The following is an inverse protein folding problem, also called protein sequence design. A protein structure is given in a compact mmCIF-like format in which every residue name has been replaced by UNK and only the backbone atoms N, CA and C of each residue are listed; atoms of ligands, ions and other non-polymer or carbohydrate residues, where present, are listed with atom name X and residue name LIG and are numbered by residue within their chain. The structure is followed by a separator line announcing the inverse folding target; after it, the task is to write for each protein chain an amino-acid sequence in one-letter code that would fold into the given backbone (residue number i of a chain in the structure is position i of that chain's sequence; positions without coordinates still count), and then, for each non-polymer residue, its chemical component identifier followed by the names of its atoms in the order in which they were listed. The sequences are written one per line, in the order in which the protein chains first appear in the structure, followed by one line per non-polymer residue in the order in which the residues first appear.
data_IF_203530095629
#
_entry.id   IF_203530095629
#
_cell.length_a   1.000
_cell.length_b   1.000
_cell.length_c   1.000
_cell.angle_alpha   90.00
_cell.angle_beta   90.00
_cell.angle_gamma   90.00
#
_symmetry.space_group_name_H-M   'P 1'
#
loop_
_entity.id
_entity.type
_entity.pdbx_description
1 polymer ?
#
# COMPACT_ATOMS: atom_id res chain seq x y z
N UNK A 1 -44.12 -12.18 -5.85
CA UNK A 1 -43.15 -11.24 -4.92
C UNK A 1 -44.46 -11.49 -3.64
N UNK A 2 -43.53 -12.45 -2.33
CA UNK A 2 -43.81 -12.52 -0.90
C UNK A 2 -42.52 -12.52 -0.61
N UNK A 3 -42.83 -11.45 0.34
CA UNK A 3 -42.12 -10.83 1.67
C UNK A 3 -41.34 -11.89 2.31
N UNK A 4 -39.85 -11.45 2.30
CA UNK A 4 -38.73 -12.25 2.99
C UNK A 4 -38.65 -11.21 3.97
N UNK A 5 -39.30 -11.18 5.96
CA UNK A 5 -38.60 -10.56 6.71
C UNK A 5 -37.58 -10.74 6.82
N UNK A 6 -36.37 -9.68 6.71
CA UNK A 6 -35.07 -9.89 6.89
C UNK A 6 -34.98 -8.67 8.40
N UNK A 7 -35.64 -10.20 9.23
CA UNK A 7 -34.57 -9.85 11.03
C UNK A 7 -33.36 -10.21 10.71
N UNK A 8 -32.36 -8.83 10.61
CA UNK A 8 -31.23 -8.81 10.95
C UNK A 8 -30.79 -9.26 12.61
N UNK A 9 -30.35 -10.20 12.62
CA UNK A 9 -29.58 -10.69 13.77
C UNK A 9 -28.21 -10.38 13.91
N UNK A 10 -27.75 -9.40 14.59
CA UNK A 10 -26.67 -9.49 14.58
C UNK A 10 -25.74 -10.33 15.09
N UNK A 11 -25.09 -11.48 14.50
CA UNK A 11 -24.56 -12.19 14.62
C UNK A 11 -22.89 -11.77 15.23
N UNK A 12 -22.54 -11.16 16.58
CA UNK A 12 -21.36 -10.83 17.17
C UNK A 12 -20.80 -12.14 17.40
N UNK A 13 -19.82 -12.62 17.07
CA UNK A 13 -18.73 -13.17 17.08
C UNK A 13 -16.85 -13.04 16.05
N UNK A 14 -16.61 -11.52 16.30
CA UNK A 14 -15.61 -11.71 16.00
C UNK A 14 -14.84 -11.43 17.85
N UNK A 15 -13.76 -11.76 18.14
CA UNK A 15 -13.08 -11.54 19.16
C UNK A 15 -13.06 -10.33 19.62
N UNK A 16 -13.37 -9.49 21.17
CA UNK A 16 -13.83 -8.61 21.40
C UNK A 16 -12.18 -7.89 21.37
N UNK A 17 -11.00 -8.27 20.94
CA UNK A 17 -9.92 -7.83 21.27
C UNK A 17 -9.47 -6.92 19.57
N UNK A 18 -9.76 -7.24 18.57
CA UNK A 18 -9.89 -7.14 16.70
C UNK A 18 -10.82 -5.36 17.08
N UNK A 19 -11.86 -5.49 17.87
CA UNK A 19 -12.65 -4.24 17.52
C UNK A 19 -11.49 -3.15 18.43
N UNK A 20 -11.15 -3.14 19.09
CA UNK A 20 -10.24 -2.45 20.40
C UNK A 20 -9.51 -1.57 19.58
N UNK A 21 -8.89 -1.67 18.63
CA UNK A 21 -7.85 -1.45 17.63
C UNK A 21 -9.00 -0.35 16.51
N UNK A 22 -9.70 -0.80 16.44
CA UNK A 22 -11.16 0.36 15.32
C UNK A 22 -12.31 0.49 15.60
N UNK A 23 -12.36 0.71 17.03
CA UNK A 23 -13.68 1.79 17.50
C UNK A 23 -13.83 2.81 16.77
N UNK A 24 -13.32 3.35 15.92
CA UNK A 24 -13.47 4.61 15.02
C UNK A 24 -13.78 4.33 13.78
N UNK A 25 -14.06 2.97 13.21
CA UNK A 25 -13.95 2.77 12.21
C UNK A 25 -15.72 3.54 11.61
N UNK A 26 -15.24 3.95 10.39
CA UNK A 26 -16.43 4.44 9.64
C UNK A 26 -17.52 3.34 9.71
N UNK A 27 -18.41 3.45 9.73
CA UNK A 27 -20.07 2.37 9.98
C UNK A 27 -19.95 1.74 8.54
N UNK A 28 -20.19 2.11 7.27
CA UNK A 28 -20.34 1.85 5.87
C UNK A 28 -18.43 1.39 5.69
N UNK A 29 -17.77 1.21 6.34
CA UNK A 29 -16.58 0.68 6.01
C UNK A 29 -16.57 -0.95 7.10
N UNK A 30 -17.45 -0.80 8.47
CA UNK A 30 -17.28 -2.27 9.24
C UNK A 30 -18.57 -2.70 8.73
N UNK A 31 -19.60 -2.40 7.78
CA UNK A 31 -20.79 -3.10 7.38
C UNK A 31 -20.02 -3.40 5.66
N UNK A 32 -19.32 -2.89 5.31
CA UNK A 32 -18.64 -3.75 3.67
C UNK A 32 -17.84 -4.83 4.44
N UNK A 33 -17.10 -4.71 5.38
CA UNK A 33 -16.19 -6.03 5.85
C UNK A 33 -16.81 -6.81 6.75
N UNK A 34 -17.95 -7.11 7.27
CA UNK A 34 -18.75 -7.63 7.55
C UNK A 34 -19.45 -8.42 6.18
N UNK A 35 -19.95 -7.57 5.08
CA UNK A 35 -20.51 -8.55 4.39
C UNK A 35 -19.27 -8.97 3.70
N UNK A 36 -18.32 -8.41 2.91
CA UNK A 36 -16.66 -9.43 2.51
C UNK A 36 -16.33 -10.57 3.29
N UNK A 37 -16.28 -10.48 4.35
CA UNK A 37 -16.32 -11.53 5.01
C UNK A 37 -17.09 -12.98 5.07
N UNK A 38 -18.81 -12.35 4.82
CA UNK A 38 -19.50 -13.13 4.85
C UNK A 38 -19.66 -13.87 3.55
N UNK A 39 -19.44 -13.25 2.68
CA UNK A 39 -18.92 -13.68 0.87
C UNK A 39 -17.92 -14.46 0.90
N UNK A 40 -17.12 -14.36 1.27
CA UNK A 40 -15.54 -14.86 1.30
C UNK A 40 -15.56 -16.44 1.89
N UNK A 41 -16.24 -16.67 2.62
CA UNK A 41 -16.87 -18.06 3.18
C UNK A 41 -17.53 -18.56 2.29
N UNK A 42 -18.61 -18.16 1.62
CA UNK A 42 -19.13 -18.50 0.30
C UNK A 42 -18.56 -19.12 -0.83
N UNK A 43 -17.53 -18.10 -1.39
CA UNK A 43 -17.12 -17.88 -2.59
C UNK A 43 -15.41 -19.09 -2.71
N UNK A 44 -14.75 -18.63 -1.67
CA UNK A 44 -13.45 -18.91 -1.52
C UNK A 44 -13.34 -20.20 -0.85
N UNK A 45 -12.84 -21.36 -1.90
CA UNK A 45 -13.05 -22.95 -1.47
C UNK A 45 -11.84 -23.09 -0.43
N UNK A 46 -11.93 -23.59 0.80
CA UNK A 46 -11.27 -23.83 1.75
C UNK A 46 -10.80 -22.65 2.51
N UNK A 47 -11.56 -21.28 2.46
CA UNK A 47 -10.87 -20.64 3.08
C UNK A 47 -10.51 -20.67 4.71
N UNK A 48 -9.02 -20.45 4.57
CA UNK A 48 -8.02 -20.55 5.85
C UNK A 48 -8.20 -19.05 6.81
N UNK A 49 -8.38 -18.23 5.84
CA UNK A 49 -8.02 -16.87 6.45
C UNK A 49 -7.97 -15.82 6.04
N UNK A 50 -8.82 -14.40 6.62
CA UNK A 50 -9.57 -13.44 5.24
C UNK A 50 -8.76 -12.23 6.42
N UNK A 51 -7.62 -11.25 5.53
CA UNK A 51 -7.09 -10.41 6.47
C UNK A 51 -7.17 -9.19 6.04
N UNK A 52 -7.54 -8.05 6.56
CA UNK A 52 -7.43 -6.82 5.82
C UNK A 52 -5.70 -6.29 6.27
N UNK A 53 -5.40 -5.31 5.63
CA UNK A 53 -4.31 -4.91 5.54
C UNK A 53 -3.98 -3.50 5.21
N UNK A 54 -2.28 -3.07 5.37
CA UNK A 54 -1.94 -1.73 4.46
C UNK A 54 -2.74 -0.61 5.47
N UNK A 55 -2.93 0.52 4.87
CA UNK A 55 -3.07 1.75 5.86
C UNK A 55 -4.93 1.95 7.15
N UNK A 56 -5.51 1.09 6.39
CA UNK A 56 -6.59 0.38 7.31
C UNK A 56 -6.23 -0.71 8.31
N UNK A 57 -5.52 -1.00 8.55
CA UNK A 57 -5.42 -2.07 9.34
C UNK A 57 -4.13 -1.63 10.09
N UNK A 58 -3.42 -0.53 9.82
CA UNK A 58 -2.68 0.92 10.63
C UNK A 58 -3.13 2.02 11.28
N UNK A 59 -4.29 2.05 11.24
CA UNK A 59 -5.68 3.04 11.50
C UNK A 59 -5.69 4.05 10.88
N UNK A 60 -5.05 4.14 9.66
CA UNK A 60 -5.51 5.27 8.40
C UNK A 60 -6.54 5.02 7.95
N UNK A 61 -7.53 5.23 7.98
CA UNK A 61 -9.14 5.87 6.65
C UNK A 61 -9.30 6.75 6.16
N UNK A 62 -9.61 7.25 5.32
CA UNK A 62 -9.97 8.44 4.72
C UNK A 62 -10.80 7.89 3.64
N UNK A 63 -11.71 8.34 3.71
CA UNK A 63 -13.19 8.30 2.32
C UNK A 63 -12.61 8.85 1.18
N UNK A 64 -12.57 7.75 -0.23
CA UNK A 64 -12.30 7.98 -1.44
C UNK A 64 -10.96 8.18 -1.44
N UNK A 65 -9.95 8.12 -0.44
CA UNK A 65 -8.36 8.23 -0.71
C UNK A 65 -7.71 6.80 -0.04
N UNK A 66 -8.04 6.28 1.03
CA UNK A 66 -7.50 5.40 0.95
C UNK A 66 -8.19 3.97 0.31
N UNK A 67 -6.86 2.79 0.07
CA UNK A 67 -7.58 1.52 -0.76
C UNK A 67 -7.70 0.59 1.01
N UNK A 68 -8.52 -0.19 0.63
CA UNK A 68 -9.13 -1.27 1.17
C UNK A 68 -8.14 -2.31 0.85
N UNK A 69 -7.72 -3.14 1.45
CA UNK A 69 -6.62 -4.25 0.99
C UNK A 69 -6.73 -5.59 1.52
N UNK A 70 -7.27 -6.41 1.34
CA UNK A 70 -7.88 -7.68 1.86
C UNK A 70 -6.73 -8.90 1.23
N UNK A 71 -6.58 -10.01 1.76
CA UNK A 71 -6.37 -11.33 1.67
C UNK A 71 -6.99 -12.09 2.20
N UNK A 72 -7.54 -13.15 1.02
CA UNK A 72 -8.29 -14.61 1.35
C UNK A 72 -6.80 -15.67 1.16
N UNK A 73 -6.79 -16.67 1.97
CA UNK A 73 -5.75 -17.69 2.53
C UNK A 73 -6.57 -18.81 2.16
N UNK A 74 -6.49 -19.60 0.96
CA UNK A 74 -7.34 -20.55 0.77
C UNK A 74 -6.43 -21.82 0.86
N UNK A 75 -6.76 -23.14 1.08
CA UNK A 75 -5.79 -24.21 0.34
C UNK A 75 -6.04 -24.78 -1.04
N UNK A 76 -6.77 -24.42 -1.33
CA UNK A 76 -7.59 -24.41 -2.84
C UNK A 76 -6.80 -23.56 -3.61
N UNK A 77 -6.65 -23.21 -5.07
CA UNK A 77 -6.46 -22.45 -6.37
C UNK A 77 -8.00 -21.48 -6.55
N UNK A 78 -8.50 -20.55 -6.53
CA UNK A 78 -9.43 -20.50 -7.16
C UNK A 78 -10.25 -20.76 -8.45
N UNK A 79 -11.38 -21.49 -8.64
CA UNK A 79 -11.38 -21.34 -9.75
C UNK A 79 -12.24 -20.40 -10.71
N UNK A 80 -12.10 -20.95 -12.53
CA UNK A 80 -12.96 -19.77 -13.32
C UNK A 80 -14.13 -19.40 -12.72
N UNK A 81 -15.04 -20.55 -11.79
CA UNK A 81 -16.50 -20.12 -11.80
C UNK A 81 -16.56 -19.13 -9.91
N UNK A 82 -15.41 -19.46 -9.34
CA UNK A 82 -15.85 -18.59 -8.16
C UNK A 82 -14.71 -17.58 -8.36
N UNK A 83 -13.85 -17.47 -9.08
CA UNK A 83 -13.19 -16.10 -9.92
C UNK A 83 -14.59 -15.02 -10.28
N UNK A 84 -15.26 -15.31 -11.72
CA UNK A 84 -16.23 -15.04 -12.07
C UNK A 84 -17.69 -14.34 -10.76
N UNK A 85 -18.47 -14.76 -9.84
CA UNK A 85 -18.66 -14.79 -8.90
C UNK A 85 -18.00 -14.05 -7.68
N UNK A 86 -17.01 -14.01 -7.41
CA UNK A 86 -16.03 -12.86 -6.77
C UNK A 86 -16.27 -11.92 -7.74
N UNK A 87 -15.91 -11.55 -8.64
CA UNK A 87 -16.06 -10.42 -9.72
C UNK A 87 -17.64 -9.73 -9.32
N UNK A 88 -18.52 -10.77 -9.90
CA UNK A 88 -19.80 -9.93 -9.66
C UNK A 88 -20.55 -9.15 -8.76
N UNK A 89 -20.29 -10.02 -7.63
CA UNK A 89 -20.59 -9.89 -5.85
C UNK A 89 -19.89 -8.34 -5.89
N UNK A 90 -18.03 -8.45 -5.86
CA UNK A 90 -17.63 -7.13 -5.91
C UNK A 90 -17.55 -6.21 -6.37
N UNK A 91 -18.36 -6.10 -7.58
CA UNK A 91 -18.66 -5.09 -8.57
C UNK A 91 -19.70 -4.79 -8.16
N UNK A 92 -21.04 -4.90 -7.40
CA UNK A 92 -21.97 -4.91 -6.78
C UNK A 92 -21.35 -4.01 -5.37
N UNK A 93 -20.95 -4.45 -4.58
CA UNK A 93 -20.63 -4.04 -3.15
C UNK A 93 -19.89 -2.82 -3.51
N UNK A 94 -19.09 -2.79 -4.15
CA UNK A 94 -18.41 -1.36 -5.15
C UNK A 94 -19.50 -0.30 -5.25
N UNK A 95 -20.04 -1.17 -5.63
CA UNK A 95 -21.26 0.31 -5.99
C UNK A 95 -22.15 0.39 -5.13
N UNK A 96 -22.76 0.18 -4.31
CA UNK A 96 -22.86 -0.23 -2.87
C UNK A 96 -22.80 0.60 -2.16
N UNK A 97 -21.32 1.22 -2.51
CA UNK A 97 -20.35 1.75 -1.05
C UNK A 97 -19.64 2.70 -2.20
N UNK A 98 -20.60 3.89 -3.19
CA UNK A 98 -19.59 4.35 -3.77
C UNK A 98 -19.27 5.57 -2.64
N UNK A 99 -17.71 5.69 -3.70
CA UNK A 99 -16.70 7.09 -2.61
C UNK A 99 -16.32 6.50 -1.43
N UNK A 100 -16.89 5.35 -0.77
CA UNK A 100 -16.03 5.06 0.42
C UNK A 100 -14.67 4.69 0.47
N UNK A 101 -13.96 4.13 -0.75
CA UNK A 101 -12.76 3.83 -0.75
C UNK A 101 -11.97 4.32 -2.01
N UNK A 102 -10.69 4.79 -2.27
CA UNK A 102 -10.54 4.65 -3.67
C UNK A 102 -10.40 3.46 -4.43
N UNK A 103 -9.97 2.29 -3.75
CA UNK A 103 -10.01 0.81 -4.96
C UNK A 103 -10.16 -0.02 -3.56
N UNK A 104 -11.10 -1.30 -3.99
CA UNK A 104 -10.89 -2.72 -2.91
C UNK A 104 -9.91 -3.40 -4.07
N UNK A 105 -9.16 -4.10 -3.66
CA UNK A 105 -8.08 -5.20 -3.42
C UNK A 105 -7.88 -5.92 -3.00
N UNK A 106 -8.79 -7.29 -3.41
CA UNK A 106 -8.77 -8.20 -2.81
C UNK A 106 -7.87 -9.43 -3.50
N UNK A 107 -6.85 -10.24 -3.15
CA UNK A 107 -5.73 -11.01 -2.92
C UNK A 107 -5.97 -12.39 -2.80
N UNK A 108 -5.84 -13.47 -3.82
CA UNK A 108 -5.95 -14.62 -3.22
C UNK A 108 -5.29 -15.75 -3.78
N UNK A 109 -4.60 -15.99 -2.52
CA UNK A 109 -3.55 -16.73 -2.13
C UNK A 109 -3.56 -18.28 -1.62
N UNK A 110 -3.46 -19.16 -2.43
CA UNK A 110 -3.29 -20.18 -2.27
C UNK A 110 -1.96 -21.22 -1.35
N UNK A 111 -2.29 -21.63 -0.28
CA UNK A 111 -1.16 -22.14 0.73
C UNK A 111 -1.16 -23.44 0.78
N UNK A 112 -1.06 -24.18 -0.48
CA UNK A 112 -0.85 -25.52 -0.33
C UNK A 112 -0.35 -26.12 1.00
N UNK A 113 -0.78 -27.55 1.28
CA UNK A 113 -0.59 -28.06 2.83
C UNK A 113 -1.48 -27.16 4.27
N UNK A 114 -2.68 -27.07 3.82
CA UNK A 114 -2.93 -26.75 5.17
C UNK A 114 -4.74 -27.10 5.19
N UNK A 115 -5.06 -28.28 5.43
CA UNK A 115 -6.22 -29.18 5.33
C UNK A 115 -6.02 -30.04 6.28
N UNK A 116 -7.12 -30.68 7.23
CA UNK A 116 -8.58 -30.55 7.12
C UNK A 116 -9.37 -30.24 8.20
N UNK A 117 -10.81 -29.98 8.17
CA UNK A 117 -12.04 -30.11 9.17
C UNK A 117 -11.99 -30.58 10.05
N UNK A 118 -11.66 -32.15 9.83
CA UNK A 118 -11.34 -33.11 11.18
C UNK A 118 -9.80 -33.21 11.59
N UNK A 119 -9.02 -31.88 11.75
CA UNK A 119 -7.99 -31.74 12.16
C UNK A 119 -6.96 -33.20 12.17
N UNK A 120 -6.85 -33.95 11.67
CA UNK A 120 -6.08 -34.93 11.20
C UNK A 120 -5.21 -34.89 9.66
N UNK A 121 -4.02 -34.08 9.88
CA UNK A 121 -2.97 -33.81 9.26
C UNK A 121 -2.53 -33.20 9.83
N UNK A 122 -1.39 -33.19 11.02
CA UNK A 122 -0.21 -31.97 10.97
C UNK A 122 0.58 -31.89 10.09
N UNK A 123 0.73 -30.96 9.78
CA UNK A 123 1.70 -30.26 8.54
C UNK A 123 2.75 -29.49 9.47
N UNK A 124 3.85 -30.55 10.02
CA UNK A 124 5.03 -30.16 10.74
C UNK A 124 5.43 -28.59 10.63
N UNK A 125 4.56 -27.89 11.03
CA UNK A 125 5.08 -26.69 11.92
C UNK A 125 6.37 -27.25 12.66
N UNK A 126 7.41 -27.33 11.84
CA UNK A 126 8.52 -27.62 12.78
C UNK A 126 9.08 -26.03 12.46
N UNK A 127 9.75 -25.49 13.88
CA UNK A 127 9.57 -23.79 13.99
C UNK A 127 10.85 -23.45 13.04
N UNK A 128 11.76 -24.39 12.33
CA UNK A 128 12.51 -24.36 11.46
C UNK A 128 11.98 -24.03 10.08
N UNK A 129 11.03 -24.68 9.42
CA UNK A 129 10.36 -24.52 8.44
C UNK A 129 8.94 -23.63 7.26
N UNK A 130 8.24 -23.08 8.47
CA UNK A 130 7.19 -22.72 8.15
C UNK A 130 7.55 -21.45 7.04
N UNK A 131 7.87 -21.97 5.78
CA UNK A 131 8.36 -21.63 4.40
C UNK A 131 6.85 -21.47 3.57
N UNK A 132 6.34 -20.75 3.48
CA UNK A 132 5.83 -20.72 2.19
C UNK A 132 6.82 -19.51 1.89
N UNK A 133 7.60 -20.04 1.07
CA UNK A 133 9.14 -19.25 0.14
C UNK A 133 8.45 -19.15 -0.71
N UNK A 134 7.47 -19.93 -1.49
CA UNK A 134 6.67 -19.53 -3.06
C UNK A 134 5.55 -19.17 -2.73
N UNK A 135 5.10 -17.80 -2.46
CA UNK A 135 4.02 -17.56 -3.05
C UNK A 135 3.94 -18.28 -4.44
N UNK A 136 2.42 -18.37 -4.15
CA UNK A 136 2.02 -19.46 -5.49
C UNK A 136 2.23 -18.47 -6.93
N UNK A 137 2.66 -18.68 -7.45
CA UNK A 137 2.90 -17.92 -8.86
C UNK A 137 1.63 -17.71 -9.30
N UNK A 138 0.61 -18.40 -8.89
CA UNK A 138 -0.79 -18.38 -9.59
C UNK A 138 -1.68 -17.31 -8.57
N UNK A 139 -0.88 -16.25 -8.01
CA UNK A 139 -1.79 -15.83 -6.68
C UNK A 139 -2.91 -15.13 -7.63
N UNK A 140 -3.99 -14.47 -7.33
CA UNK A 140 -5.36 -13.88 -8.05
C UNK A 140 -5.70 -12.51 -7.30
N UNK A 141 -5.72 -11.46 -8.53
CA UNK A 141 -6.03 -9.74 -7.24
C UNK A 141 -7.47 -9.53 -8.57
N UNK A 142 -8.14 -9.25 -7.30
CA UNK A 142 -9.58 -8.56 -8.05
C UNK A 142 -8.81 -6.95 -7.26
N UNK A 143 -9.08 -6.20 -8.57
CA UNK A 143 -8.88 -4.67 -8.62
C UNK A 143 -10.11 -3.65 -8.76
N UNK A 144 -11.00 -2.99 -7.83
CA UNK A 144 -11.84 -2.27 -8.09
C UNK A 144 -11.54 -0.93 -7.90
N UNK A 145 -11.39 0.23 -9.23
CA UNK A 145 -11.52 1.45 -8.99
C UNK A 145 -12.83 2.01 -8.85
N UNK A 146 -13.39 3.18 -8.23
CA UNK A 146 -13.85 4.22 -8.12
C UNK A 146 -13.42 5.15 -9.15
N UNK A 147 -14.09 5.64 -10.11
CA UNK A 147 -13.78 6.79 -11.32
C UNK A 147 -14.82 7.45 -11.96
N UNK A 148 -15.21 8.72 -11.45
CA UNK A 148 -15.78 9.58 -12.55
C UNK A 148 -17.15 8.84 -12.32
N UNK A 149 -17.62 8.31 -11.57
CA UNK A 149 -19.08 7.17 -11.18
C UNK A 149 -19.42 5.70 -11.56
N UNK A 150 -18.29 5.72 -12.15
CA UNK A 150 -17.80 4.48 -12.80
C UNK A 150 -17.34 3.55 -11.99
N UNK A 151 -17.69 2.18 -12.14
CA UNK A 151 -16.73 1.14 -11.70
C UNK A 151 -16.07 0.23 -12.55
N UNK A 152 -14.79 0.01 -12.58
CA UNK A 152 -14.21 -0.78 -12.94
C UNK A 152 -13.48 -2.08 -12.47
N UNK A 153 -13.57 -2.97 -12.68
CA UNK A 153 -12.95 -4.27 -11.69
C UNK A 153 -12.67 -5.16 -12.69
N UNK A 154 -11.09 -5.59 -12.15
CA UNK A 154 -9.81 -6.32 -13.10
C UNK A 154 -9.57 -7.10 -12.67
N UNK A 155 -9.70 -8.74 -13.34
CA UNK A 155 -8.98 -9.70 -12.72
C UNK A 155 -7.51 -9.84 -13.06
N UNK A 156 -6.03 -9.78 -12.30
CA UNK A 156 -5.05 -10.31 -12.37
C UNK A 156 -4.66 -11.44 -11.96
N UNK A 157 -4.31 -12.51 -13.39
CA UNK A 157 -3.96 -13.37 -13.22
C UNK A 157 -2.32 -13.28 -12.65
N UNK A 158 -1.44 -14.38 -12.34
CA UNK A 158 -0.28 -14.49 -11.60
C UNK A 158 0.33 -13.12 -11.08
N UNK A 159 -0.52 -12.42 -10.00
CA UNK A 159 -0.19 -11.25 -8.92
C UNK A 159 -0.15 -11.99 -7.96
N UNK A 160 1.09 -12.67 -7.82
CA UNK A 160 1.47 -12.63 -6.33
C UNK A 160 1.45 -11.15 -5.01
N UNK A 161 1.08 -11.38 -3.72
CA UNK A 161 1.94 -10.48 -3.13
C UNK A 161 3.49 -10.38 -2.90
N UNK A 162 3.13 -8.41 -2.62
CA UNK A 162 4.79 -8.25 -2.90
C UNK A 162 5.65 -8.59 -1.10
N UNK A 163 6.41 -8.32 -1.38
CA UNK A 163 7.40 -8.71 -0.05
C UNK A 163 7.08 -7.71 0.56
N UNK A 164 6.40 -6.17 0.88
CA UNK A 164 5.74 -5.54 1.50
C UNK A 164 4.50 -5.51 1.86
N UNK A 165 3.80 -6.34 0.93
CA UNK A 165 2.48 -6.39 1.30
C UNK A 165 2.52 -7.72 2.47
N UNK A 166 3.22 -8.86 2.10
CA UNK A 166 3.29 -10.12 2.86
C UNK A 166 4.11 -9.43 4.18
N UNK A 167 4.83 -8.45 4.63
CA UNK A 167 5.68 -7.97 5.60
C UNK A 167 3.86 -6.55 6.31
N UNK A 168 3.63 -5.91 5.51
CA UNK A 168 2.09 -5.48 6.52
C UNK A 168 1.26 -6.95 6.68
N UNK A 169 1.04 -7.55 5.95
CA UNK A 169 0.03 -9.37 6.70
C UNK A 169 0.56 -9.25 7.84
N UNK A 170 2.18 -9.84 7.90
CA UNK A 170 2.25 -9.92 9.35
C UNK A 170 2.45 -9.30 10.17
N UNK A 171 3.08 -8.28 9.97
CA UNK A 171 3.20 -7.14 11.17
C UNK A 171 1.61 -6.50 11.77
N UNK A 172 1.11 -6.34 10.97
CA UNK A 172 -0.15 -5.12 10.98
C UNK A 172 -1.45 -5.69 10.55
N UNK A 173 -1.15 -6.87 9.95
CA UNK A 173 -2.38 -7.28 9.20
C UNK A 173 -3.67 -8.18 10.27
N UNK A 174 -4.98 -7.55 10.11
CA UNK A 174 -6.26 -7.57 10.75
C UNK A 174 -6.50 -8.33 10.78
N UNK A 175 -6.41 -9.63 11.41
CA UNK A 175 -7.21 -11.04 10.61
C UNK A 175 -9.38 -10.89 10.95
N UNK A 176 -9.90 -10.77 10.07
CA UNK A 176 -11.14 -10.51 10.02
C UNK A 176 -11.73 -11.84 10.09
N UNK A 177 -11.24 -12.85 9.72
CA UNK A 177 -11.67 -14.55 9.83
C UNK A 177 -10.34 -15.68 10.03
N UNK A 178 -10.35 -16.55 10.50
CA UNK A 178 -9.72 -17.49 10.80
C UNK A 178 -8.24 -16.97 11.45
N UNK A 179 -6.59 -17.49 11.08
CA UNK A 179 -5.77 -17.42 11.61
C UNK A 179 -5.32 -16.48 11.53
N UNK A 180 -4.67 -15.65 12.19
CA UNK A 180 -3.32 -14.57 12.12
C UNK A 180 -2.22 -14.55 10.87
N UNK A 181 -2.11 -14.15 10.14
CA UNK A 181 -0.88 -14.80 9.04
C UNK A 181 0.46 -15.02 10.22
N UNK A 182 0.76 -14.04 11.41
CA UNK A 182 2.29 -14.60 11.78
C UNK A 182 2.18 -15.93 12.16
N UNK A 183 1.02 -16.51 12.29
CA UNK A 183 0.96 -18.15 12.61
C UNK A 183 1.63 -19.10 11.75
N UNK A 184 1.54 -18.82 10.25
CA UNK A 184 1.66 -19.73 9.22
C UNK A 184 2.35 -18.95 7.81
N UNK A 185 2.67 -17.21 7.94
CA UNK A 185 3.63 -16.68 7.25
C UNK A 185 4.60 -16.35 7.72
N UNK A 186 6.11 -16.44 7.21
CA UNK A 186 6.86 -15.86 7.14
C UNK A 186 7.38 -14.45 7.06
N UNK A 187 7.01 -13.69 7.88
CA UNK A 187 7.53 -12.12 7.26
C UNK A 187 8.92 -12.16 6.79
N UNK A 188 9.04 -11.39 5.75
CA UNK A 188 10.58 -11.01 5.44
C UNK A 188 11.12 -10.24 6.14
N UNK A 189 12.31 -10.21 6.20
CA UNK A 189 13.30 -9.54 7.36
C UNK A 189 13.18 -7.96 6.66
N UNK A 190 12.45 -7.51 7.52
CA UNK A 190 12.37 -5.61 7.09
C UNK A 190 12.56 -5.18 6.40
N UNK A 191 14.25 -5.39 6.96
CA UNK A 191 15.15 -4.20 6.87
C UNK A 191 15.59 -4.14 5.18
N UNK A 192 15.43 -6.26 4.81
CA UNK A 192 16.13 -6.23 3.49
C UNK A 192 14.74 -6.14 2.64
N UNK A 193 12.83 -5.82 3.21
CA UNK A 193 12.16 -6.08 2.16
C UNK A 193 11.89 -4.41 1.94
N UNK A 194 12.06 -3.43 3.01
CA UNK A 194 11.75 -2.39 2.64
C UNK A 194 12.79 -1.80 1.82
N UNK A 195 14.48 -1.67 1.92
CA UNK A 195 15.38 -1.57 0.68
C UNK A 195 15.30 -1.84 -0.18
N UNK A 196 14.39 -2.80 -0.82
CA UNK A 196 14.28 -3.40 -1.96
C UNK A 196 12.75 -2.73 -2.71
N UNK A 197 11.60 -2.59 -1.74
CA UNK A 197 11.11 -1.69 -2.32
C UNK A 197 11.40 -0.41 -2.04
N UNK A 198 11.91 0.01 -1.18
CA UNK A 198 12.51 1.23 -1.03
C UNK A 198 13.11 1.99 -2.67
N UNK A 199 14.20 1.14 -3.05
CA UNK A 199 14.40 1.25 -4.21
C UNK A 199 13.57 1.07 -5.54
N UNK A 200 12.84 0.26 -5.66
CA UNK A 200 11.51 -0.08 -6.70
C UNK A 200 10.79 1.07 -6.81
N UNK A 201 10.40 2.23 -5.87
CA UNK A 201 9.30 2.88 -5.48
C UNK A 201 10.29 4.42 -6.00
N UNK A 202 11.66 4.43 -5.36
CA UNK A 202 12.59 5.75 -5.76
C UNK A 202 12.68 5.48 -7.53
N UNK A 203 12.94 4.47 -7.73
CA UNK A 203 13.04 4.57 -9.25
C UNK A 203 12.07 4.55 -10.37
N UNK A 204 10.76 3.84 -9.47
CA UNK A 204 9.56 4.16 -10.34
C UNK A 204 9.22 5.45 -10.42
N UNK A 205 9.21 6.28 -9.32
CA UNK A 205 9.18 7.57 -9.23
C UNK A 205 10.00 8.75 -10.40
N UNK A 206 11.42 8.33 -10.03
CA UNK A 206 12.50 8.90 -10.37
C UNK A 206 13.00 8.66 -12.21
N UNK A 207 12.83 7.47 -12.36
CA UNK A 207 13.76 6.97 -13.27
C UNK A 207 12.64 6.07 -14.75
N UNK A 208 11.62 4.84 -13.66
CA UNK A 208 11.39 4.21 -14.79
C UNK A 208 10.19 4.90 -15.50
N UNK A 209 9.35 4.35 -16.98
CA UNK A 209 8.46 5.13 -17.47
C UNK A 209 7.23 5.24 -16.67
N UNK A 210 7.08 4.17 -15.70
CA UNK A 210 5.88 4.59 -14.63
C UNK A 210 6.23 6.24 -14.29
N UNK A 211 7.19 6.94 -13.51
CA UNK A 211 7.22 7.58 -13.18
C UNK A 211 7.39 8.76 -14.16
N UNK A 212 7.04 8.72 -15.66
CA UNK A 212 6.28 10.01 -16.74
C UNK A 212 5.07 10.77 -15.77
N UNK A 213 4.04 9.63 -15.31
CA UNK A 213 2.74 10.36 -14.46
C UNK A 213 2.62 11.45 -13.85
N UNK A 214 3.63 10.94 -12.97
CA UNK A 214 4.31 11.39 -11.71
C UNK A 214 4.94 12.79 -12.40
N UNK A 215 5.78 12.69 -12.60
CA UNK A 215 6.48 13.90 -13.44
C UNK A 215 5.76 14.94 -14.08
N UNK A 216 4.78 14.66 -15.15
CA UNK A 216 3.96 15.36 -15.79
C UNK A 216 2.39 15.74 -14.63
N UNK A 217 2.27 15.08 -13.72
CA UNK A 217 1.53 15.60 -12.93
C UNK A 217 2.51 16.93 -11.99
N UNK A 218 3.42 17.08 -11.65
CA UNK A 218 4.11 17.89 -10.99
C UNK A 218 4.72 18.95 -11.99
N UNK A 219 5.00 19.00 -13.03
CA UNK A 219 4.93 19.64 -14.38
C UNK A 219 3.87 20.40 -14.17
N UNK A 220 2.80 19.70 -14.87
CA UNK A 220 1.76 20.74 -14.70
C UNK A 220 1.71 21.65 -13.48
N UNK A 221 0.89 20.81 -12.23
CA UNK A 221 1.23 21.74 -11.27
C UNK A 221 1.76 22.81 -10.92
N UNK A 222 3.58 22.64 -11.22
CA UNK A 222 4.06 24.13 -11.49
C UNK A 222 3.93 24.97 -12.48
N UNK A 223 2.72 24.85 -13.21
CA UNK A 223 2.87 25.93 -14.48
C UNK A 223 1.18 26.55 -14.04
N UNK A 224 0.62 25.90 -13.32
CA UNK A 224 -1.06 26.43 -13.15
C UNK A 224 -0.99 27.33 -12.61
N UNK A 225 -2.02 28.61 -13.14
CA UNK A 225 -2.02 29.46 -12.95
C UNK A 225 -3.23 29.58 -11.98
N UNK A 226 -4.03 28.33 -11.73
CA UNK A 226 -4.74 28.74 -10.72
C UNK A 226 -5.16 27.11 -10.81
N UNK A 227 -5.92 26.54 -9.32
CA UNK A 227 -6.35 25.46 -8.93
C UNK A 227 -6.88 24.67 -10.19
N UNK A 228 -7.96 25.94 -10.44
CA UNK A 228 -8.92 24.99 -11.36
C UNK A 228 -8.14 24.22 -12.89
N UNK A 229 -6.98 24.53 -12.73
CA UNK A 229 -5.91 24.20 -13.75
C UNK A 229 -5.86 22.42 -13.30
N UNK A 230 -6.16 22.29 -12.24
CA UNK A 230 -5.14 20.68 -11.78
C UNK A 230 -6.14 20.23 -11.55
N UNK A 231 -6.18 18.80 -12.43
CA UNK A 231 -6.94 17.33 -12.30
C UNK A 231 -6.81 17.03 -10.67
N UNK A 232 -7.73 16.49 -10.36
CA UNK A 232 -8.09 15.82 -8.97
C UNK A 232 -6.94 14.56 -8.91
N UNK A 233 -6.71 14.11 -10.18
CA UNK A 233 -5.59 12.69 -10.70
C UNK A 233 -4.00 13.28 -10.36
N UNK A 234 -3.89 14.40 -10.99
CA UNK A 234 -2.84 15.16 -10.67
C UNK A 234 -2.42 15.69 -9.41
N UNK A 235 -3.73 15.77 -8.20
CA UNK A 235 -3.26 16.21 -6.95
C UNK A 235 -3.17 14.57 -6.80
N UNK A 236 -3.54 13.78 -6.48
CA UNK A 236 -3.72 12.47 -6.47
C UNK A 236 -2.11 11.50 -6.49
N UNK A 237 -1.84 12.37 -7.83
CA UNK A 237 -0.01 11.63 -8.30
C UNK A 237 0.86 12.04 -7.37
N UNK A 238 0.75 13.49 -7.01
CA UNK A 238 1.30 14.62 -5.94
C UNK A 238 1.05 13.79 -4.50
N UNK A 239 0.53 13.49 -3.82
CA UNK A 239 0.00 13.22 -2.50
C UNK A 239 0.04 11.76 -2.13
N UNK A 240 0.22 11.00 -3.20
CA UNK A 240 1.33 9.29 -3.43
C UNK A 240 2.91 9.54 -3.32
N UNK A 241 3.14 9.95 -4.25
CA UNK A 241 4.52 10.61 -4.24
C UNK A 241 5.22 10.77 -2.94
N UNK A 242 4.62 11.88 -2.60
CA UNK A 242 5.02 13.03 -1.31
C UNK A 242 4.72 11.96 -0.01
N UNK A 243 4.11 11.28 0.51
CA UNK A 243 3.59 10.60 1.31
C UNK A 243 4.32 9.26 1.05
N UNK A 244 4.61 8.78 0.15
CA UNK A 244 5.02 7.47 -0.35
C UNK A 244 6.65 7.54 -0.02
N UNK A 245 7.11 8.38 -0.27
CA UNK A 245 8.44 9.05 0.20
C UNK A 245 8.37 9.37 1.39
N UNK A 246 7.86 10.14 1.99
CA UNK A 246 7.85 10.59 3.53
C UNK A 246 7.74 9.22 4.34
N UNK A 247 7.03 8.21 4.25
CA UNK A 247 6.58 6.78 5.22
C UNK A 247 8.22 5.48 4.74
N UNK A 248 8.77 6.47 3.15
CA UNK A 248 9.66 5.00 3.29
C UNK A 248 10.78 5.41 3.96
N UNK A 249 11.09 6.63 4.15
CA UNK A 249 12.10 7.45 4.67
C UNK A 249 12.15 7.10 6.23
N UNK A 250 10.66 7.42 7.02
CA UNK A 250 10.53 7.11 8.48
C UNK A 250 10.61 5.58 8.48
N UNK A 251 10.24 4.88 7.50
CA UNK A 251 9.99 3.09 8.10
C UNK A 251 11.88 2.81 7.80
N UNK A 252 12.73 3.61 7.29
CA UNK A 252 13.92 3.37 7.00
C UNK A 252 14.31 3.90 8.49
N UNK A 253 14.49 4.90 9.05
CA UNK A 253 14.65 5.43 10.05
C UNK A 253 14.26 4.66 11.29
N UNK A 254 13.25 4.38 11.29
CA UNK A 254 12.32 3.62 12.75
C UNK A 254 12.70 2.17 12.63
N UNK A 255 12.67 1.36 11.95
CA UNK A 255 12.34 0.20 11.41
C UNK A 255 11.06 -0.56 11.59
N UNK A 256 10.25 0.39 11.01
CA UNK A 256 8.70 -0.36 11.47
C UNK A 256 8.20 0.56 10.51
N UNK A 257 6.54 -0.19 10.36
CA UNK A 257 5.73 0.57 9.09
C UNK A 257 4.58 1.35 10.37
N UNK A 258 4.37 2.52 9.11
CA UNK A 258 3.23 3.52 9.93
C UNK A 258 2.75 4.47 8.46
N UNK A 259 1.47 4.49 8.75
CA UNK A 259 0.69 5.46 8.04
C UNK A 259 0.83 6.37 7.52
N UNK A 260 0.66 6.71 6.09
CA UNK A 260 1.53 7.59 5.66
C UNK A 260 1.20 9.28 5.85
N UNK A 261 -0.24 9.32 6.53
CA UNK A 261 0.11 10.91 7.34
C UNK A 261 0.51 11.17 8.30
N UNK A 262 0.74 10.15 9.46
CA UNK A 262 1.92 10.17 10.53
C UNK A 262 3.29 10.23 9.88
N UNK A 263 3.65 9.76 8.83
CA UNK A 263 4.92 10.00 8.10
C UNK A 263 5.09 11.30 7.46
N UNK A 264 4.33 12.15 7.47
CA UNK A 264 4.06 13.59 6.92
C UNK A 264 3.74 14.63 7.66
N UNK A 265 3.41 13.97 9.16
CA UNK A 265 3.61 15.38 10.47
C UNK A 265 4.96 14.83 10.83
N UNK A 266 5.68 13.74 10.94
CA UNK A 266 6.63 13.31 11.69
C UNK A 266 7.87 13.83 10.88
N UNK A 267 7.82 13.50 9.22
CA UNK A 267 8.66 14.42 8.57
C UNK A 267 8.89 16.08 8.31
N UNK A 268 7.85 16.82 8.44
CA UNK A 268 7.48 18.22 9.39
C UNK A 268 8.26 18.49 10.17
N UNK A 269 8.49 17.61 11.69
CA UNK A 269 8.48 18.10 13.02
C UNK A 269 9.85 17.90 12.92
N UNK A 270 10.80 16.96 11.75
CA UNK A 270 12.27 16.41 11.48
C UNK A 270 13.03 17.40 10.94
N UNK A 271 12.55 17.93 10.23
CA UNK A 271 12.96 18.97 8.92
C UNK A 271 12.65 20.39 8.97
N UNK A 272 11.35 20.55 9.03
CA UNK A 272 11.36 21.86 9.24
C UNK A 272 10.82 22.25 7.70
N UNK A 273 11.06 23.90 7.74
CA UNK A 273 10.70 24.62 6.41
C UNK A 273 9.95 24.11 5.03
N UNK A 274 9.97 24.62 4.09
CA UNK A 274 8.98 23.91 2.93
C UNK A 274 8.88 23.15 2.71
N UNK A 275 9.99 22.12 2.55
CA UNK A 275 9.55 20.75 2.63
C UNK A 275 8.86 19.97 3.29
N UNK A 276 8.95 20.03 4.66
CA UNK A 276 8.17 19.66 6.07
C UNK A 276 6.72 19.83 5.90
N UNK A 277 6.76 21.77 5.84
CA UNK A 277 5.36 22.04 5.67
C UNK A 277 4.46 21.30 4.65
N UNK A 278 5.56 21.21 2.92
CA UNK A 278 4.86 20.22 2.21
C UNK A 278 3.80 18.92 2.22
N UNK A 279 4.56 18.34 3.34
CA UNK A 279 4.87 16.94 3.28
C UNK A 279 3.38 16.99 4.83
N UNK A 280 3.55 18.30 5.77
CA UNK A 280 2.19 18.32 6.50
C UNK A 280 0.96 18.23 5.49
N UNK A 281 0.85 19.45 5.00
CA UNK A 281 0.07 20.07 4.16
C UNK A 281 -0.43 18.38 3.52
N UNK A 282 0.26 17.73 2.76
CA UNK A 282 -0.28 16.10 2.17
C UNK A 282 -0.74 15.06 3.41
N UNK A 283 -0.03 15.52 4.25
CA UNK A 283 -0.74 14.66 5.56
C UNK A 283 -2.44 15.04 5.82
N UNK A 284 -2.43 16.49 6.13
CA UNK A 284 -3.51 17.19 6.45
C UNK A 284 -4.81 16.60 5.13
N UNK A 285 -3.97 16.93 4.16
CA UNK A 285 -5.30 16.41 3.16
C UNK A 285 -5.57 15.32 2.44
N UNK A 286 -4.72 14.68 2.96
CA UNK A 286 -4.78 12.97 3.06
C UNK A 286 -6.30 12.60 4.04
N UNK A 287 -6.20 13.28 5.32
CA UNK A 287 -7.17 12.87 6.21
C UNK A 287 -8.28 13.98 6.15
N UNK A 288 -8.24 14.77 5.76
CA UNK A 288 -9.22 15.83 6.04
C UNK A 288 -9.40 16.42 4.41
N UNK A 289 -9.82 15.10 3.63
CA UNK A 289 -9.00 16.46 1.85
C UNK A 289 -10.50 17.39 2.03
N UNK A 290 -11.43 17.36 2.64
CA UNK A 290 -13.07 18.59 2.30
C UNK A 290 -12.43 19.94 2.74
N UNK A 291 -11.26 19.87 3.64
CA UNK A 291 -11.28 20.86 3.96
C UNK A 291 -10.36 22.15 3.05
N UNK A 292 -9.72 21.39 2.11
CA UNK A 292 -8.94 22.01 0.88
C UNK A 292 -9.81 22.02 -0.77
N UNK A 293 -9.76 22.73 -1.65
CA UNK A 293 -9.90 22.73 -2.72
C UNK A 293 -9.08 21.89 -3.68
N UNK A 294 -9.69 20.87 -4.61
CA UNK A 294 -8.95 19.76 -5.33
C UNK A 294 -7.51 20.44 -5.77
N UNK A 295 -7.36 22.05 -6.09
CA UNK A 295 -5.78 22.22 -6.53
C UNK A 295 -5.08 22.20 -5.18
N UNK A 296 -5.22 22.32 -4.12
CA UNK A 296 -4.43 23.11 -2.59
C UNK A 296 -3.18 22.31 -2.51
N UNK A 297 -2.82 21.36 -2.60
CA UNK A 297 -1.63 20.39 -3.10
C UNK A 297 -0.67 20.53 -3.85
N UNK A 298 -1.51 20.91 -5.29
CA UNK A 298 -0.94 21.17 -6.27
C UNK A 298 -0.33 22.41 -6.58
N UNK A 299 -0.78 23.30 -6.21
CA UNK A 299 -0.88 25.03 -5.97
C UNK A 299 0.91 24.82 -4.87
N UNK A 300 1.57 23.89 -4.31
CA UNK A 300 2.39 23.85 -3.49
C UNK A 300 3.35 22.53 -3.93
N UNK A 301 3.18 22.09 -5.23
CA UNK A 301 4.10 21.10 -5.68
C UNK A 301 5.65 21.52 -5.75
N UNK A 302 5.69 22.96 -6.62
CA UNK A 302 6.70 23.51 -6.23
C UNK A 302 7.98 23.18 -4.99
N UNK A 303 7.69 22.39 -4.16
CA UNK A 303 8.34 22.18 -3.27
C UNK A 303 8.42 21.00 -3.00
N UNK A 304 8.59 19.93 -3.93
CA UNK A 304 8.55 18.74 -3.89
C UNK A 304 9.96 18.21 -4.44
N UNK A 305 10.91 19.27 -5.30
CA UNK A 305 12.12 18.85 -5.70
C UNK A 305 12.81 19.27 -4.27
N UNK A 306 12.52 19.98 -3.30
CA UNK A 306 12.83 20.31 -1.86
C UNK A 306 12.99 18.71 -0.79
N UNK A 307 11.77 18.60 -0.93
CA UNK A 307 11.72 16.98 -0.21
C UNK A 307 12.06 16.06 -1.01
N UNK A 308 12.33 15.29 -1.89
CA UNK A 308 12.92 14.62 -3.05
C UNK A 308 14.37 14.82 -2.37
N UNK A 309 15.54 15.71 -2.30
CA UNK A 309 16.20 16.34 -2.44
C UNK A 309 16.62 16.03 -0.80
N UNK A 310 16.01 16.40 0.18
CA UNK A 310 16.29 15.65 1.56
C UNK A 310 16.24 14.61 1.87
N UNK A 311 14.66 13.76 1.01
CA UNK A 311 14.72 12.27 1.78
C UNK A 311 16.19 11.70 0.77
N UNK A 312 15.92 11.95 -0.71
CA UNK A 312 17.16 11.00 -1.10
C UNK A 312 18.74 11.50 -1.33
N UNK A 313 18.89 12.74 -0.01
CA UNK A 313 20.24 12.51 0.39
C UNK A 313 20.71 11.61 1.23
N UNK A 314 19.57 11.31 2.34
CA UNK A 314 19.30 10.58 3.29
C UNK A 314 19.25 8.69 2.90
N UNK A 315 18.27 8.54 2.03
CA UNK A 315 18.16 7.48 1.85
C UNK A 315 18.65 6.82 0.85
N UNK A 316 19.19 7.08 -0.15
CA UNK A 316 19.96 6.63 -1.02
C UNK A 316 21.45 5.83 -0.84
N UNK A 317 22.13 6.23 0.22
CA UNK A 317 23.25 5.72 0.42
C UNK A 317 22.91 4.66 1.28
N UNK A 318 21.97 3.96 1.58
CA UNK A 318 21.39 3.01 2.56
C UNK A 318 20.24 1.94 1.08
N UNK A 319 19.76 2.64 0.45
CA UNK A 319 19.44 2.01 -0.31
C UNK A 319 20.34 1.56 -1.54
N UNK A 320 21.52 2.35 -2.13
CA UNK A 320 22.33 1.67 -2.84
C UNK A 320 23.28 1.64 -2.51
N UNK A 321 23.59 1.27 -1.24
CA UNK A 321 24.65 0.47 -0.55
C UNK A 321 25.10 -0.59 -1.52
N UNK A 322 26.72 -0.51 -1.53
CA UNK A 322 27.07 -1.74 -2.36
C UNK A 322 27.24 -3.10 -1.87
N UNK A 323 26.59 -3.91 -2.90
CA UNK A 323 26.26 -5.57 -1.77
C UNK A 323 26.96 -6.32 -2.19
N UNK A 324 28.39 -5.41 -2.63
CA UNK A 324 29.91 -6.10 -3.01
C UNK A 324 30.64 -5.82 -2.31
N UNK A 325 30.73 -7.30 -1.22
CA UNK A 325 31.97 -6.95 -0.46
C UNK A 325 33.38 -7.83 -1.23
N UNK A 326 33.79 -6.56 -2.19
CA UNK A 326 35.02 -7.61 -2.78
C UNK A 326 35.70 -6.59 -2.90
N UNK A 327 37.13 -6.15 -2.45
CA UNK A 327 37.84 -5.12 -2.15
C UNK A 327 38.81 -4.76 -3.55
N UNK A 328 38.20 -5.18 -4.89
CA UNK A 328 39.33 -4.82 -5.73
C UNK A 328 38.73 -3.80 -6.62
N UNK A 329 37.21 -3.34 -6.91
CA UNK A 329 36.98 -2.83 -8.08
C UNK A 329 37.12 -1.02 -7.26
N UNK A 330 37.80 -0.02 -7.81
CA UNK A 330 38.58 1.09 -7.86
C UNK A 330 37.06 1.84 -6.79
N UNK A 331 37.41 2.62 -5.52
CA UNK A 331 36.44 3.27 -5.02
C UNK A 331 35.67 4.24 -5.67
N UNK A 332 35.02 3.97 -6.07
CA UNK A 332 33.72 5.03 -6.33
C UNK A 332 33.00 4.86 -4.78
N UNK A 333 32.65 5.50 -3.65
CA UNK A 333 32.40 5.83 -2.74
C UNK A 333 31.20 6.60 -3.21
N UNK A 334 29.84 6.20 -3.17
CA UNK A 334 29.06 6.56 -3.17
C UNK A 334 28.75 8.30 -2.25
N UNK A 335 29.47 7.96 -0.81
CA UNK A 335 29.61 9.11 -0.39
C UNK A 335 30.21 10.53 -1.27
N UNK A 336 31.06 10.52 -1.94
CA UNK A 336 31.99 11.27 -2.85
C UNK A 336 30.24 11.91 -4.08
N UNK A 337 30.23 11.29 -5.00
CA UNK A 337 29.49 11.53 -5.84
C UNK A 337 28.40 12.02 -5.36
N UNK A 338 27.57 11.50 -4.42
CA UNK A 338 26.23 11.77 -4.03
C UNK A 338 25.43 13.10 -3.23
N UNK A 339 26.90 13.65 -2.77
CA UNK A 339 26.24 14.98 -1.94
C UNK A 339 25.96 16.14 -2.67
N UNK A 340 27.00 16.69 -3.14
CA UNK A 340 27.52 17.69 -4.29
C UNK A 340 26.25 18.17 -6.04
N UNK A 341 26.24 16.51 -5.96
CA UNK A 341 24.84 16.49 -7.20
C UNK A 341 23.48 16.63 -6.36
N UNK A 342 23.36 15.89 -5.46
CA UNK A 342 21.96 16.13 -5.33
C UNK A 342 21.77 17.06 -4.75
N UNK A 343 22.77 18.14 -3.42
CA UNK A 343 22.51 19.46 -2.92
C UNK A 343 22.23 20.31 -3.94
N UNK A 344 22.49 20.10 -4.87
CA UNK A 344 22.38 20.77 -6.38
C UNK A 344 20.95 21.02 -6.97
N UNK A 345 19.96 19.81 -6.62
CA UNK A 345 19.09 19.54 -7.52
C UNK A 345 17.94 20.64 -7.21
N UNK A 346 17.60 21.08 -8.02
CA UNK A 346 16.41 22.10 -7.91
C UNK A 346 15.43 22.05 -8.34
N UNK A 347 14.93 20.77 -9.04
CA UNK A 347 14.05 19.70 -10.53
C UNK A 347 13.80 19.21 -10.66
N UNK A 348 12.51 18.27 -10.81
CA UNK A 348 12.48 16.91 -10.38
C UNK A 348 13.47 16.21 -11.42
N UNK A 349 14.10 16.66 -12.90
CA UNK A 349 14.86 16.52 -13.85
C UNK A 349 16.24 16.12 -12.75
N UNK A 350 16.61 16.88 -12.23
CA UNK A 350 17.93 16.86 -11.42
C UNK A 350 18.05 15.59 -10.31
N UNK A 351 16.87 15.37 -9.75
CA UNK A 351 16.58 14.12 -8.70
C UNK A 351 16.85 12.85 -9.52
N UNK A 352 15.97 12.65 -11.14
CA UNK A 352 16.06 11.66 -11.59
C UNK A 352 17.44 12.00 -12.06
N UNK A 353 18.30 12.59 -12.60
CA UNK A 353 19.49 12.18 -13.29
C UNK A 353 20.34 11.61 -11.86
N UNK A 354 20.42 12.14 -11.07
CA UNK A 354 20.50 11.51 -9.61
C UNK A 354 20.54 10.00 -9.35
N UNK A 355 18.88 9.67 -9.26
CA UNK A 355 18.96 8.33 -9.28
C UNK A 355 18.91 7.80 -10.19
N UNK A 356 18.86 7.77 -11.42
CA UNK A 356 19.66 7.11 -12.67
C UNK A 356 21.08 6.71 -12.32
N UNK A 357 21.70 7.68 -11.88
CA UNK A 357 23.58 7.28 -11.51
C UNK A 357 24.00 6.36 -10.79
N UNK A 358 22.49 6.81 -9.20
CA UNK A 358 22.80 5.77 -7.99
C UNK A 358 22.60 3.85 -8.80
N UNK A 359 21.28 4.34 -9.32
CA UNK A 359 21.10 2.63 -10.01
C UNK A 359 21.62 2.14 -11.03
N UNK A 360 22.81 2.81 -11.45
CA UNK A 360 23.94 2.43 -12.72
C UNK A 360 25.25 2.30 -12.36
N UNK A 361 25.47 2.45 -11.02
CA UNK A 361 26.62 2.22 -10.33
C UNK A 361 26.32 1.42 -9.21
#
# INVERSE_FOLDING_TARGET
MKDLPLTWTPLVVAPRGIWQGLNTLDRDLASLLEILVHEARHIVPHLYSFVLYGGIALGEFSRGFSDINLTAFSSEPMTSENTAMSLRLWSHLVRAYPGLARRLVINFTPVPGVIDEKGDREIGINNDNAIVREISPTGFQIRTHWADGRVLCRALWNSPLSEMDLTSLTRVGCCLLGHPPGEFLRAPVFSEAILREGRRVVERLFVKPGGRRYRRAFKRAGRAASDEQITWLDTKRILSATLGLTRLYQSIEEGQLVPRSISGFWFHEMRGGSAGAFARDAAIYRLKPEIYPTGYLASRARHFPALGRVILEQIAPVLYKDSSSSPSAGVLSLSGIAKTDISRAQSWSDLARFVTRCASA
#
